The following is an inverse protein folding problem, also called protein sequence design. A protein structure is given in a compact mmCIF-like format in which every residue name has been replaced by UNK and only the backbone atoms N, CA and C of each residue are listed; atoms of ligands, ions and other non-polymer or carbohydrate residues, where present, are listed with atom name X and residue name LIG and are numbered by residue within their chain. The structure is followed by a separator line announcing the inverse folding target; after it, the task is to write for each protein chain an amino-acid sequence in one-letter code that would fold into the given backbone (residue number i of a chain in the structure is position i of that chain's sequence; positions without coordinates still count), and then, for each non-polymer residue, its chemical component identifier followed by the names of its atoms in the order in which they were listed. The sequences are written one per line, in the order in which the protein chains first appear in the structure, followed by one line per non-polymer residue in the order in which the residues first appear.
data_IF_859893431008
#
_entry.id   IF_859893431008
#
_cell.length_a   1.000
_cell.length_b   1.000
_cell.length_c   1.000
_cell.angle_alpha   90.00
_cell.angle_beta   90.00
_cell.angle_gamma   90.00
#
_symmetry.space_group_name_H-M   'P 1'
#
loop_
_entity.id
_entity.type
_entity.pdbx_description
1 polymer ?
#
# COMPACT_ATOMS: atom_id res chain seq x y z
N UNK A 1 12.91 -8.69 16.38
CA UNK A 1 12.01 -9.35 16.35
C UNK A 1 10.89 -9.03 15.38
N UNK A 2 10.98 -9.50 13.86
CA UNK A 2 9.67 -9.30 12.75
C UNK A 2 8.62 -9.81 13.43
N UNK A 3 7.58 -9.25 13.28
CA UNK A 3 5.80 -9.92 13.63
C UNK A 3 4.86 -9.60 12.33
N UNK A 4 5.08 -11.28 11.52
CA UNK A 4 3.40 -11.34 10.48
C UNK A 4 2.57 -10.19 11.26
N UNK A 5 1.74 -9.21 10.65
CA UNK A 5 0.75 -8.62 11.68
C UNK A 5 -0.68 -9.51 11.15
N UNK A 6 -0.70 -9.93 9.74
CA UNK A 6 -1.95 -10.38 9.15
C UNK A 6 -1.63 -10.87 7.08
N UNK A 7 -2.26 -11.52 6.80
CA UNK A 7 -2.45 -11.68 5.41
C UNK A 7 -3.57 -9.83 4.67
N UNK A 8 -2.62 -10.19 3.57
CA UNK A 8 -3.61 -9.09 2.96
C UNK A 8 -4.76 -9.55 2.22
N UNK A 9 -4.75 -10.64 2.29
CA UNK A 9 -6.47 -10.58 2.08
C UNK A 9 -6.82 -10.66 0.84
N UNK A 10 -6.28 -10.08 -0.40
CA UNK A 10 -6.04 -9.94 -1.67
C UNK A 10 -4.92 -10.70 -2.34
N UNK A 11 -5.81 -11.00 -3.88
CA UNK A 11 -4.78 -11.35 -4.67
C UNK A 11 -3.97 -10.57 -5.03
N UNK A 12 -2.55 -10.12 -5.06
CA UNK A 12 -1.87 -9.02 -5.94
C UNK A 12 -1.19 -9.85 -7.34
N UNK A 13 -0.39 -8.48 -7.38
CA UNK A 13 0.51 -8.79 -9.02
C UNK A 13 1.45 -9.35 -8.95
N UNK A 14 2.10 -9.70 -10.22
CA UNK A 14 3.86 -10.26 -9.95
C UNK A 14 4.51 -9.17 -9.33
N UNK A 15 3.80 -7.84 -8.98
CA UNK A 15 5.08 -6.55 -8.52
C UNK A 15 4.03 -6.18 -7.89
N UNK A 16 4.51 -5.52 -6.43
CA UNK A 16 4.18 -4.01 -6.25
C UNK A 16 4.98 -3.44 -5.50
N UNK A 17 4.19 -2.39 -5.16
CA UNK A 17 5.02 -1.23 -4.65
C UNK A 17 4.10 -0.62 -3.30
N UNK A 18 5.10 -0.79 -1.93
CA UNK A 18 4.13 -0.98 -0.76
C UNK A 18 4.99 0.41 0.01
N UNK A 19 4.30 0.99 0.46
CA UNK A 19 5.07 2.58 1.20
C UNK A 19 4.19 3.10 2.36
N UNK A 20 4.72 3.43 3.45
CA UNK A 20 4.31 3.59 4.81
C UNK A 20 4.58 5.07 4.96
N UNK A 21 3.66 5.88 5.11
CA UNK A 21 3.89 7.58 5.17
C UNK A 21 3.28 7.83 6.66
N UNK A 22 4.70 8.03 7.74
CA UNK A 22 4.22 8.58 8.66
C UNK A 22 3.32 10.32 8.95
N UNK A 23 2.28 10.59 9.58
CA UNK A 23 1.64 12.11 9.60
C UNK A 23 2.50 13.07 10.59
N UNK A 24 3.54 12.28 11.25
CA UNK A 24 4.46 13.02 11.96
C UNK A 24 3.87 13.25 13.52
N UNK A 25 2.48 12.82 13.74
CA UNK A 25 1.66 12.45 15.32
C UNK A 25 1.55 11.51 16.19
N UNK A 26 2.33 10.54 14.90
CA UNK A 26 1.76 8.71 15.55
C UNK A 26 1.31 8.23 14.71
N UNK A 27 0.55 8.81 13.75
CA UNK A 27 0.07 8.10 12.95
C UNK A 27 0.60 7.53 11.59
N UNK A 28 0.29 6.52 11.03
CA UNK A 28 0.57 6.18 9.84
C UNK A 28 -0.24 5.51 8.44
N UNK A 29 -0.06 5.99 7.50
CA UNK A 29 -1.05 5.42 6.21
C UNK A 29 0.37 4.54 5.47
N UNK A 30 -0.53 3.45 5.54
CA UNK A 30 0.03 2.23 4.64
C UNK A 30 -0.04 1.98 2.93
N UNK A 31 0.01 2.14 2.13
CA UNK A 31 -0.41 2.52 0.82
C UNK A 31 0.02 0.98 -0.25
N UNK A 32 -0.59 0.37 -0.99
CA UNK A 32 0.11 -0.89 -1.83
C UNK A 32 -0.38 -0.47 -2.84
N UNK A 33 0.57 -0.76 -4.24
CA UNK A 33 -0.26 -0.60 -5.32
C UNK A 33 0.22 -1.82 -5.88
N UNK A 34 -0.53 -2.48 -6.85
CA UNK A 34 -1.02 -3.65 -7.46
C UNK A 34 -1.19 -3.38 -8.66
N UNK A 35 -0.37 -3.85 -9.74
CA UNK A 35 -0.89 -3.69 -11.25
C UNK A 35 -1.18 -1.96 -11.46
N UNK A 36 -2.60 -1.86 -11.55
CA UNK A 36 -3.18 -0.30 -11.56
C UNK A 36 -4.33 0.34 -10.49
N UNK A 37 -3.68 -0.75 -9.38
CA UNK A 37 -4.88 -0.95 -8.30
C UNK A 37 -4.20 -0.39 -6.86
N UNK A 38 -4.47 1.01 -6.37
CA UNK A 38 -3.87 1.02 -5.16
C UNK A 38 -5.12 0.50 -4.19
N UNK A 39 -4.23 0.20 -3.22
CA UNK A 39 -4.68 0.09 -1.71
C UNK A 39 -4.41 0.74 -0.84
N UNK A 40 -5.22 0.74 0.40
CA UNK A 40 -5.07 1.30 1.77
C UNK A 40 -4.83 -0.32 2.56
N UNK A 41 -3.61 0.07 3.31
CA UNK A 41 -3.38 -1.44 4.45
C UNK A 41 -3.42 -0.97 5.69
N UNK A 42 -4.30 -1.70 6.78
CA UNK A 42 -4.85 -1.83 7.75
C UNK A 42 -3.16 -2.34 8.54
N UNK A 43 -2.53 -1.61 9.19
CA UNK A 43 -1.18 -1.83 9.77
C UNK A 43 -1.27 -2.58 11.11
N UNK A 44 -2.88 -2.47 11.66
CA UNK A 44 -3.18 -3.47 12.88
C UNK A 44 -3.74 -5.07 12.37
N UNK A 45 -4.55 -5.02 11.22
CA UNK A 45 -4.72 -6.51 10.72
C UNK A 45 -3.84 -6.93 9.65
N UNK A 46 -2.96 -5.99 8.98
CA UNK A 46 -2.65 -6.32 7.69
C UNK A 46 -3.50 -6.52 6.57
N UNK A 47 -4.66 -6.08 6.91
CA UNK A 47 -6.11 -6.10 5.56
C UNK A 47 -5.43 -5.28 4.45
N UNK A 48 -5.51 -5.34 3.32
CA UNK A 48 -5.80 -4.36 1.90
C UNK A 48 -7.02 -4.34 1.92
N UNK A 49 -7.52 -2.86 1.34
CA UNK A 49 -8.67 -2.71 0.86
C UNK A 49 -8.27 -1.79 -0.10
N UNK A 50 -9.41 -2.11 -1.09
CA UNK A 50 -9.22 -1.01 -2.55
C UNK A 50 -9.51 0.79 -2.08
N UNK A 51 -8.56 1.27 -2.66
CA UNK A 51 -8.88 3.07 -2.40
C UNK A 51 -8.84 3.10 -3.84
N UNK A 52 -8.51 3.23 -4.85
CA UNK A 52 -8.74 3.55 -5.92
C UNK A 52 -8.17 2.81 -7.04
N UNK A 53 -8.45 2.91 -8.33
CA UNK A 53 -8.22 2.26 -9.41
C UNK A 53 -7.56 3.65 -10.07
N UNK A 54 -6.09 3.53 -10.81
CA UNK A 54 -4.85 4.71 -11.46
C UNK A 54 -4.70 4.83 -12.57
N UNK A 55 -5.55 5.65 -13.73
CA UNK A 55 -5.54 5.32 -15.44
C UNK A 55 -4.21 5.97 -15.48
N UNK A 56 -4.31 5.08 -16.72
CA UNK A 56 -2.53 5.79 -17.50
C UNK A 56 -1.69 4.52 -16.84
N UNK A 57 -1.51 3.74 -15.97
CA UNK A 57 -0.47 2.99 -15.62
C UNK A 57 -0.60 1.79 -16.12
N UNK A 58 0.55 1.32 -16.87
CA UNK A 58 0.43 0.06 -17.82
C UNK A 58 1.98 -0.67 -17.55
N UNK A 59 1.68 -1.84 -17.03
CA UNK A 59 2.61 -2.80 -16.65
C UNK A 59 2.72 -2.77 -15.25
N UNK A 60 3.83 -3.70 -14.62
CA UNK A 60 4.18 -4.03 -13.62
C UNK A 60 4.80 -2.76 -12.81
N UNK A 61 4.11 -2.06 -11.85
CA UNK A 61 4.43 -0.87 -10.53
C UNK A 61 5.24 -2.06 -9.79
N UNK A 62 6.40 -1.35 -9.32
CA UNK A 62 7.10 -2.26 -8.36
C UNK A 62 7.76 -1.03 -7.21
N UNK A 63 7.28 -0.08 -7.22
CA UNK A 63 7.66 0.82 -6.18
C UNK A 63 6.93 1.97 -6.35
N UNK A 64 6.39 2.19 -5.36
CA UNK A 64 5.60 3.66 -4.75
C UNK A 64 6.54 4.83 -4.00
N UNK A 65 5.94 6.27 -3.81
CA UNK A 65 6.12 6.68 -2.56
C UNK A 65 4.96 7.51 -2.42
N UNK A 66 4.81 8.23 -0.88
CA UNK A 66 4.02 8.85 -0.53
C UNK A 66 4.32 10.10 0.41
N UNK A 67 4.16 10.94 -0.52
CA UNK A 67 5.13 12.71 -0.57
C UNK A 67 4.34 12.75 0.94
N UNK A 68 4.80 13.55 1.99
CA UNK A 68 4.22 14.20 3.12
C UNK A 68 3.85 15.00 2.47
N UNK A 69 2.48 15.69 3.39
CA UNK A 69 2.02 16.96 3.03
C UNK A 69 2.82 18.30 3.49
N UNK A 70 3.07 19.18 2.70
CA UNK A 70 4.45 20.30 2.94
C UNK A 70 4.12 21.46 3.69
#
# INVERSE_FOLDING_TARGET
MLKAIGKLGTELGDSVGFDIQSDGKGGNDAWLMSGSTLYSVDLETGKATEAAMIEGVEGNVRDIAVLPQG
#
